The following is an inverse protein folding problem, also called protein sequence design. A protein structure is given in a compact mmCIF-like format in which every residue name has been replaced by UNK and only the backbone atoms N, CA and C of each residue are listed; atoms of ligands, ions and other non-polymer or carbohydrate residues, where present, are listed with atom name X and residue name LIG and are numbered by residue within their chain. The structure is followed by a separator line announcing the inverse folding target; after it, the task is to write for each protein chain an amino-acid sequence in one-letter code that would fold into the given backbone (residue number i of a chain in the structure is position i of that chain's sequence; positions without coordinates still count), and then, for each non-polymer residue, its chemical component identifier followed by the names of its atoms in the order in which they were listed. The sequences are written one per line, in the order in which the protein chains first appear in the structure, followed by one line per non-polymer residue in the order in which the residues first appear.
data_IF_946875217742
#
_entry.id   IF_946875217742
#
_cell.length_a   1.000
_cell.length_b   1.000
_cell.length_c   1.000
_cell.angle_alpha   90.00
_cell.angle_beta   90.00
_cell.angle_gamma   90.00
#
_symmetry.space_group_name_H-M   'P 1'
#
loop_
_entity.id
_entity.type
_entity.pdbx_description
1 polymer ?
#
# COMPACT_ATOMS: atom_id res chain seq x y z
N UNK A 1 3.82 -3.80 -14.06
CA UNK A 1 3.58 -3.44 -12.81
C UNK A 1 2.00 -2.63 -12.37
N UNK A 2 1.82 -3.29 -10.58
CA UNK A 2 0.43 -3.21 -10.94
C UNK A 2 -0.27 -1.80 -10.74
N UNK A 3 -1.34 -1.27 -11.50
CA UNK A 3 -1.68 -0.18 -11.41
C UNK A 3 -2.54 -0.11 -10.44
N UNK A 4 -2.50 1.00 -9.39
CA UNK A 4 -3.55 1.63 -8.41
C UNK A 4 -5.20 2.16 -8.99
N UNK A 5 -5.55 1.50 -8.73
CA UNK A 5 -7.11 1.76 -8.78
C UNK A 5 -7.82 3.17 -7.94
N UNK A 6 -8.62 4.08 -8.65
CA UNK A 6 -9.05 5.34 -8.65
C UNK A 6 -10.15 5.11 -6.78
N UNK A 7 -9.58 5.77 -6.36
CA UNK A 7 -10.51 6.07 -4.81
C UNK A 7 -11.84 5.48 -5.19
N UNK A 8 -12.47 4.39 -4.62
CA UNK A 8 -13.99 4.10 -4.13
C UNK A 8 -14.83 5.00 -3.73
N UNK A 9 -14.17 5.85 -2.96
CA UNK A 9 -15.17 7.04 -1.90
C UNK A 9 -15.57 8.25 -2.84
N UNK A 10 -14.15 8.94 -3.53
CA UNK A 10 -14.42 10.08 -3.93
C UNK A 10 -14.28 9.81 -6.04
N UNK A 11 -13.75 8.71 -6.09
CA UNK A 11 -13.13 8.99 -7.37
C UNK A 11 -11.64 9.40 -7.99
N UNK A 12 -11.16 9.67 -6.76
CA UNK A 12 -9.77 10.61 -6.85
C UNK A 12 -8.60 9.49 -6.90
N UNK A 13 -7.13 9.93 -7.39
CA UNK A 13 -6.03 9.17 -7.49
C UNK A 13 -5.67 8.45 -6.22
N UNK A 14 -5.04 7.69 -6.32
CA UNK A 14 -4.36 6.89 -5.18
C UNK A 14 -2.76 6.97 -5.04
N UNK A 15 -1.67 7.26 -4.47
CA UNK A 15 -0.61 7.30 -4.33
C UNK A 15 -0.34 5.83 -2.84
N UNK A 16 0.64 5.48 -3.78
CA UNK A 16 1.59 4.36 -2.85
C UNK A 16 2.38 4.86 -2.31
N UNK A 17 2.57 4.52 -0.80
CA UNK A 17 4.05 5.31 0.17
C UNK A 17 4.60 4.43 0.91
N UNK A 18 6.12 4.41 0.77
CA UNK A 18 6.81 3.73 1.62
C UNK A 18 6.88 3.72 3.08
N UNK A 19 6.73 3.54 3.72
CA UNK A 19 6.89 3.31 5.07
C UNK A 19 8.08 2.50 5.87
N UNK A 20 9.47 2.31 5.62
CA UNK A 20 10.17 1.78 6.16
C UNK A 20 10.03 -0.08 6.66
N UNK A 21 8.81 -0.22 7.38
CA UNK A 21 8.26 -1.61 7.30
C UNK A 21 7.22 -1.63 6.91
N UNK A 22 6.48 -1.16 6.05
CA UNK A 22 5.38 -1.19 5.05
C UNK A 22 4.92 -0.45 4.42
N UNK A 23 4.37 -1.27 3.48
CA UNK A 23 3.65 -0.05 2.76
C UNK A 23 1.84 0.11 2.84
N UNK A 24 1.68 1.47 2.22
CA UNK A 24 0.44 2.31 2.21
C UNK A 24 0.06 3.00 1.27
N UNK A 25 -1.46 2.61 0.99
CA UNK A 25 -2.14 3.54 -0.13
C UNK A 25 -2.97 4.25 0.43
N UNK A 26 -2.91 5.46 -0.14
CA UNK A 26 -3.26 7.02 0.58
C UNK A 26 -4.55 7.60 -1.03
N UNK A 27 -5.59 8.13 -0.83
CA UNK A 27 -6.42 8.98 -1.62
C UNK A 27 -5.48 10.32 -1.63
N UNK A 28 -5.53 10.98 -2.88
CA UNK A 28 -4.88 12.24 -3.13
C UNK A 28 -5.23 13.00 -2.61
N UNK A 29 -6.50 12.93 -2.36
CA UNK A 29 -7.39 13.75 -2.32
C UNK A 29 -7.69 14.47 -1.10
N UNK A 30 -7.70 15.77 -1.02
CA UNK A 30 -7.41 16.10 0.37
C UNK A 30 -8.65 15.71 1.45
N UNK A 31 -10.20 16.31 0.50
CA UNK A 31 -11.38 16.15 0.64
C UNK A 31 -11.27 14.41 1.38
N UNK A 32 -10.33 13.37 1.19
CA UNK A 32 -10.51 12.55 1.02
C UNK A 32 -9.64 11.49 2.00
N UNK A 33 -9.69 11.34 3.06
CA UNK A 33 -8.72 10.27 3.80
C UNK A 33 -8.75 8.96 3.55
N UNK A 34 -9.16 8.50 2.84
CA UNK A 34 -9.30 7.37 2.63
C UNK A 34 -8.25 6.29 2.43
N UNK A 35 -7.31 5.54 3.31
CA UNK A 35 -6.32 4.84 3.82
C UNK A 35 -6.05 3.57 3.79
N UNK A 36 -5.52 2.43 3.17
CA UNK A 36 -5.11 1.14 3.42
C UNK A 36 -3.74 0.98 3.29
N UNK A 37 -3.45 0.09 4.61
CA UNK A 37 -2.96 -0.60 5.07
C UNK A 37 -2.04 -1.74 4.80
N UNK A 38 -1.24 -2.25 4.16
CA UNK A 38 -1.02 -3.42 3.42
C UNK A 38 -0.22 -4.24 4.52
N UNK A 39 0.55 -5.39 4.45
CA UNK A 39 1.15 -6.30 5.17
C UNK A 39 2.39 -5.33 5.92
N UNK A 40 2.62 -5.19 7.02
CA UNK A 40 3.63 -4.69 8.19
C UNK A 40 4.70 -6.15 8.28
N UNK A 41 5.73 -5.95 7.83
CA UNK A 41 7.07 -6.23 8.33
C UNK A 41 7.62 -6.41 9.51
N UNK A 42 7.90 -7.74 10.45
CA UNK A 42 9.07 -7.09 11.52
C UNK A 42 10.12 -6.38 11.32
N UNK A 43 10.05 -5.40 12.35
CA UNK A 43 11.48 -4.55 12.26
C UNK A 43 12.87 -6.01 11.92
N UNK A 44 13.57 -5.69 11.33
CA UNK A 44 14.97 -6.30 11.08
C UNK A 44 16.01 -6.00 11.97
N UNK A 45 17.03 -6.89 12.91
CA UNK A 45 17.42 -6.58 13.29
C UNK A 45 18.73 -6.17 12.79
N UNK A 46 19.20 -6.76 11.56
CA UNK A 46 20.39 -6.54 10.55
C UNK A 46 19.81 -6.28 9.46
N UNK A 47 20.90 -6.00 8.42
CA UNK A 47 20.97 -5.41 6.58
C UNK A 47 20.35 -6.72 5.91
N UNK A 48 21.14 -8.08 6.77
CA UNK A 48 21.07 -9.20 6.17
C UNK A 48 19.67 -9.64 6.20
N UNK A 49 18.55 -9.37 7.12
CA UNK A 49 17.71 -9.82 7.18
C UNK A 49 16.61 -8.84 6.59
N UNK A 50 16.96 -7.13 6.70
CA UNK A 50 16.35 -6.51 5.94
C UNK A 50 16.05 -6.86 3.76
N UNK A 51 17.60 -7.28 3.83
CA UNK A 51 17.72 -7.91 2.59
C UNK A 51 16.64 -9.35 1.90
N UNK A 52 16.64 -10.34 3.07
CA UNK A 52 15.56 -11.42 2.79
C UNK A 52 14.42 -11.32 3.04
N UNK A 53 13.76 -9.86 3.17
CA UNK A 53 12.63 -9.54 3.08
C UNK A 53 12.38 -9.16 1.65
N UNK A 54 11.42 -9.85 1.02
CA UNK A 54 10.78 -9.72 -0.39
C UNK A 54 9.82 -8.71 -0.16
N UNK A 55 10.43 -7.30 -0.32
CA UNK A 55 10.05 -5.86 -0.22
C UNK A 55 8.76 -6.03 -1.29
N UNK A 56 8.99 -6.59 -2.58
CA UNK A 56 8.13 -6.40 -3.30
C UNK A 56 6.95 -7.03 -3.43
N UNK A 57 6.62 -8.35 -2.55
CA UNK A 57 5.78 -9.01 -1.99
C UNK A 57 5.00 -7.91 -1.17
N UNK A 58 5.91 -7.41 -0.06
CA UNK A 58 4.94 -6.43 0.69
C UNK A 58 4.57 -5.43 0.12
N UNK A 59 5.23 -4.58 -1.20
CA UNK A 59 4.62 -3.37 -1.78
C UNK A 59 2.70 -4.28 -2.60
N UNK A 60 2.90 -5.63 -3.20
CA UNK A 60 2.38 -6.02 -4.15
C UNK A 60 0.85 -6.13 -2.26
N UNK A 61 1.28 -6.22 -1.46
CA UNK A 61 0.10 -6.58 -0.25
C UNK A 61 -1.01 -5.47 0.22
N UNK A 62 -0.17 -3.55 0.21
CA UNK A 62 -0.99 -3.04 -0.34
C UNK A 62 -1.81 -2.63 -1.25
N UNK A 63 -1.23 -2.94 -2.56
CA UNK A 63 -1.85 -2.62 -3.73
C UNK A 63 -3.06 -3.70 -3.84
N UNK A 64 -2.80 -4.52 -3.63
CA UNK A 64 -3.96 -5.92 -3.89
C UNK A 64 -5.07 -5.10 -2.71
N UNK A 65 -4.24 -5.01 -1.42
CA UNK A 65 -5.62 -4.36 -0.42
C UNK A 65 -6.17 -3.24 -0.77
N UNK A 66 -6.03 -2.06 -1.29
CA UNK A 66 -6.12 -0.52 -1.77
C UNK A 66 -7.53 -1.45 -3.09
N UNK A 67 -7.07 -2.16 -3.85
CA UNK A 67 -7.93 -2.66 -5.37
C UNK A 67 -8.90 -3.62 -5.31
N UNK A 68 -8.78 -4.79 -3.99
CA UNK A 68 -9.67 -5.13 -3.36
C UNK A 68 -10.59 -4.21 -2.98
N UNK A 69 -10.69 -3.11 -2.20
CA UNK A 69 -11.54 -2.45 -1.22
C UNK A 69 -12.19 -1.57 -2.90
N UNK A 70 -11.56 -0.97 -3.64
CA UNK A 70 -12.19 0.10 -4.85
C UNK A 70 -12.76 -0.89 -5.66
N UNK A 71 -12.27 -2.13 -5.75
CA UNK A 71 -13.57 -3.62 -6.37
C UNK A 71 -15.05 -3.42 -5.99
N UNK A 72 -14.74 -3.05 -4.57
CA UNK A 72 -16.42 -3.68 -3.75
C UNK A 72 -17.38 -2.57 -4.20
N UNK A 73 -18.42 -3.22 -5.34
CA UNK A 73 -19.28 -2.72 -5.63
C UNK A 73 -20.70 -3.13 -4.76
#
# INVERSE_FOLDING_TARGET
MTELKKCPFCGGEAELIDNRLCWYVQCKNDDCSCTVIGERVEEPQSEAESDAIDWDSVRQTAIAAWNRRASSE
#
